data_IF_279900108148
#
_entry.id   IF_279900108148
#
_cell.length_a   1.000
_cell.length_b   1.000
_cell.length_c   1.000
_cell.angle_alpha   90.00
_cell.angle_beta   90.00
_cell.angle_gamma   90.00
#
_symmetry.space_group_name_H-M   'P 1'
#
loop_
_entity.id
_entity.type
_entity.pdbx_description
1 polymer ?
#
# COMPACT_ATOMS: atom_id res chain seq x y z
N UNK A 1 -24.55 -6.08 6.68
CA UNK A 1 -23.64 -5.87 6.62
C UNK A 1 -22.52 -6.91 6.89
N UNK A 2 -21.48 -6.90 5.87
CA UNK A 2 -20.57 -8.31 5.87
C UNK A 2 -19.30 -8.10 7.28
N UNK A 3 -19.59 -8.96 7.74
CA UNK A 3 -18.32 -9.05 8.80
C UNK A 3 -17.23 -10.24 7.93
N UNK A 4 -15.63 -9.69 8.57
CA UNK A 4 -14.87 -10.50 8.53
C UNK A 4 -14.11 -11.19 9.47
N UNK A 5 -14.29 -12.25 9.20
CA UNK A 5 -13.12 -13.47 10.27
C UNK A 5 -11.79 -13.01 10.25
N UNK A 6 -11.27 -12.55 11.17
CA UNK A 6 -9.88 -12.13 11.56
C UNK A 6 -8.70 -13.08 11.68
N UNK A 7 -9.49 -14.48 12.48
CA UNK A 7 -8.70 -15.69 12.57
C UNK A 7 -9.11 -16.57 11.93
N UNK A 8 -8.19 -17.54 11.45
CA UNK A 8 -8.73 -18.89 10.83
C UNK A 8 -9.63 -19.67 11.33
N UNK A 9 -9.99 -20.70 10.58
CA UNK A 9 -11.57 -21.48 10.85
C UNK A 9 -11.14 -21.94 11.85
N UNK A 10 -10.16 -23.25 11.69
CA UNK A 10 -9.36 -23.46 13.12
C UNK A 10 -8.77 -23.04 14.02
N UNK A 11 -8.24 -21.71 14.08
CA UNK A 11 -8.19 -21.49 15.39
C UNK A 11 -9.31 -20.74 16.33
N UNK A 12 -10.60 -20.42 15.28
CA UNK A 12 -11.77 -19.77 15.95
C UNK A 12 -12.44 -21.59 16.54
N UNK A 13 -12.43 -22.34 15.93
CA UNK A 13 -12.95 -23.52 16.38
C UNK A 13 -11.69 -24.49 17.94
N UNK A 14 -10.74 -24.06 17.82
CA UNK A 14 -9.71 -24.21 19.18
C UNK A 14 -10.33 -23.80 20.43
N UNK A 15 -10.83 -22.30 20.27
CA UNK A 15 -10.53 -20.86 20.76
C UNK A 15 -11.96 -21.82 21.29
N UNK A 16 -12.99 -21.98 20.61
CA UNK A 16 -14.13 -22.19 20.98
C UNK A 16 -14.43 -23.79 22.40
N UNK A 17 -13.74 -24.32 21.66
CA UNK A 17 -13.54 -26.23 22.21
C UNK A 17 -13.14 -25.71 24.18
N UNK A 18 -11.64 -24.57 23.81
CA UNK A 18 -11.28 -24.36 25.14
C UNK A 18 -12.38 -23.41 25.81
N UNK A 19 -13.06 -22.45 25.29
CA UNK A 19 -14.22 -22.18 25.92
C UNK A 19 -15.32 -22.53 26.62
N UNK A 20 -15.77 -23.42 25.14
CA UNK A 20 -17.00 -24.54 25.71
C UNK A 20 -16.92 -25.89 25.81
N UNK A 21 -15.64 -26.35 27.14
CA UNK A 21 -15.12 -27.66 26.65
C UNK A 21 -16.62 -28.78 27.07
N UNK A 22 -17.76 -28.73 27.87
CA UNK A 22 -19.10 -29.22 27.55
C UNK A 22 -19.73 -29.59 26.16
N UNK A 23 -19.14 -28.61 25.39
CA UNK A 23 -19.63 -28.69 24.22
C UNK A 23 -19.34 -29.98 22.96
N UNK A 24 -19.96 -30.85 22.64
CA UNK A 24 -18.79 -31.82 21.79
C UNK A 24 -19.65 -31.65 20.09
N UNK A 25 -18.55 -30.71 19.56
CA UNK A 25 -18.81 -30.62 18.28
C UNK A 25 -17.73 -30.77 17.38
N UNK A 26 -17.73 -31.48 16.17
CA UNK A 26 -16.77 -31.92 15.29
C UNK A 26 -16.32 -30.53 14.66
N UNK A 27 -15.23 -30.14 14.01
CA UNK A 27 -14.48 -28.82 13.30
C UNK A 27 -15.72 -28.55 12.12
N UNK A 28 -15.84 -29.81 10.91
CA UNK A 28 -16.78 -29.27 9.55
C UNK A 28 -18.24 -29.02 10.86
N UNK A 29 -18.85 -29.79 11.56
CA UNK A 29 -20.07 -28.62 11.96
C UNK A 29 -19.80 -27.75 12.62
N UNK A 30 -18.80 -27.26 13.20
CA UNK A 30 -19.32 -25.94 13.57
C UNK A 30 -18.43 -25.20 12.61
N UNK A 31 -17.79 -25.49 11.48
CA UNK A 31 -17.66 -24.69 9.94
C UNK A 31 -18.87 -24.31 9.44
N UNK A 32 -19.94 -25.20 9.70
CA UNK A 32 -21.11 -25.39 8.90
C UNK A 32 -22.23 -24.36 9.63
N UNK A 33 -22.22 -24.10 11.22
CA UNK A 33 -22.93 -22.59 11.68
C UNK A 33 -22.39 -21.55 11.78
N UNK A 34 -21.20 -21.76 10.83
CA UNK A 34 -20.50 -20.42 10.05
C UNK A 34 -21.74 -19.01 9.67
N UNK A 35 -21.99 -18.08 10.26
CA UNK A 35 -23.01 -17.09 9.53
C UNK A 35 -22.67 -16.82 8.36
N UNK A 36 -23.98 -16.63 7.01
CA UNK A 36 -23.60 -16.30 6.08
C UNK A 36 -23.32 -15.26 6.15
N UNK A 37 -23.07 -14.12 6.17
CA UNK A 37 -22.83 -13.17 6.28
C UNK A 37 -21.12 -12.93 6.99
N UNK A 38 -20.73 -13.62 7.20
CA UNK A 38 -19.10 -13.81 7.53
C UNK A 38 -18.14 -14.32 6.89
N UNK A 39 -17.29 -13.70 6.59
CA UNK A 39 -16.79 -14.38 5.03
C UNK A 39 -15.03 -14.00 5.41
N UNK A 40 -13.93 -15.67 5.33
CA UNK A 40 -12.83 -15.26 5.40
C UNK A 40 -12.15 -14.18 4.88
N UNK A 41 -11.00 -13.41 5.41
CA UNK A 41 -9.97 -12.80 5.36
C UNK A 41 -9.50 -13.32 3.60
N UNK A 42 -9.52 -12.09 2.67
CA UNK A 42 -9.10 -12.26 1.62
C UNK A 42 -7.75 -11.68 1.80
N UNK A 43 -6.86 -12.05 0.67
CA UNK A 43 -5.61 -11.03 0.32
C UNK A 43 -5.77 -9.74 0.16
N UNK A 44 -6.72 -9.43 -0.50
CA UNK A 44 -6.70 -7.86 -0.67
C UNK A 44 -6.84 -7.44 0.44
N UNK A 45 -7.84 -7.90 1.85
CA UNK A 45 -8.29 -7.80 3.16
C UNK A 45 -7.27 -7.52 3.83
N UNK A 46 -6.34 -8.29 3.80
CA UNK A 46 -4.80 -8.44 4.35
C UNK A 46 -3.90 -7.26 3.97
N UNK A 47 -3.91 -6.65 3.25
CA UNK A 47 -3.14 -5.73 2.58
C UNK A 47 -3.33 -4.01 3.01
N UNK A 48 -4.11 -3.96 4.08
CA UNK A 48 -4.85 -3.08 4.87
C UNK A 48 -3.98 -2.29 5.78
N UNK A 49 -3.08 -2.28 5.47
CA UNK A 49 -2.35 -1.25 7.31
C UNK A 49 -2.74 0.14 6.70
N UNK A 50 -3.31 0.61 8.39
CA UNK A 50 -3.67 2.33 8.30
C UNK A 50 -2.29 3.30 9.21
N UNK A 51 -1.51 2.57 8.87
CA UNK A 51 -0.06 2.93 9.93
C UNK A 51 -0.03 4.27 8.98
N UNK A 52 0.50 5.56 9.79
CA UNK A 52 0.66 6.52 9.30
C UNK A 52 1.89 6.50 8.40
N UNK A 53 3.07 6.06 8.04
CA UNK A 53 3.62 5.39 6.78
C UNK A 53 2.87 5.22 5.55
N UNK A 54 2.11 3.80 6.11
CA UNK A 54 1.74 3.17 4.76
C UNK A 54 0.14 4.16 4.34
N UNK A 55 -0.24 5.02 4.99
CA UNK A 55 -1.41 5.95 4.33
C UNK A 55 -0.70 7.19 3.69
N UNK A 56 0.70 8.05 4.20
CA UNK A 56 1.68 8.92 3.52
C UNK A 56 2.16 8.08 2.36
N UNK A 57 2.67 6.62 2.42
CA UNK A 57 3.42 6.58 0.99
C UNK A 57 2.17 5.96 -0.33
N UNK A 58 0.86 5.64 0.35
CA UNK A 58 -0.06 5.07 -0.37
C UNK A 58 -0.08 7.24 -1.02
N UNK A 59 -0.09 8.13 -0.11
CA UNK A 59 -0.97 9.32 -0.96
C UNK A 59 0.42 9.80 -2.13
N UNK A 60 1.98 9.38 -1.62
CA UNK A 60 2.94 9.90 -2.95
C UNK A 60 2.41 9.22 -3.78
N UNK A 61 2.48 7.97 -3.88
CA UNK A 61 2.50 6.56 -4.71
C UNK A 61 1.05 7.15 -5.83
N UNK A 62 0.07 7.31 -5.35
CA UNK A 62 -1.04 8.12 -6.01
C UNK A 62 -0.88 9.29 -6.77
N UNK A 63 0.11 10.03 -6.23
CA UNK A 63 0.54 11.84 -6.89
C UNK A 63 1.58 11.31 -7.97
N UNK A 64 2.24 10.36 -7.80
CA UNK A 64 3.43 10.10 -8.51
C UNK A 64 2.87 9.10 -9.88
N UNK A 65 1.53 8.82 -9.51
CA UNK A 65 0.98 7.55 -10.79
C UNK A 65 0.01 8.64 -11.47
N UNK A 66 -0.19 9.86 -11.04
CA UNK A 66 -1.16 11.03 -11.67
C UNK A 66 -0.11 12.04 -12.18
N UNK A 67 0.76 12.11 -11.93
CA UNK A 67 1.79 12.87 -12.52
C UNK A 67 2.27 12.25 -14.07
N UNK A 68 2.58 10.82 -13.88
CA UNK A 68 3.41 10.26 -14.78
C UNK A 68 2.33 9.82 -15.40
N UNK A 69 0.66 9.62 -14.93
CA UNK A 69 -0.44 9.90 -16.36
C UNK A 69 -0.33 11.00 -17.12
N UNK A 70 -0.39 12.03 -16.05
CA UNK A 70 -0.06 13.54 -16.98
C UNK A 70 0.80 13.66 -18.14
N UNK A 71 1.89 13.50 -18.28
CA UNK A 71 2.96 13.32 -18.93
C UNK A 71 3.05 12.59 -19.98
N UNK A 72 1.89 11.47 -19.22
CA UNK A 72 2.09 10.61 -21.02
C UNK A 72 1.46 10.63 -21.83
N UNK A 73 0.04 11.51 -21.92
CA UNK A 73 -0.89 11.99 -22.40
C UNK A 73 -0.33 13.66 -22.78
N UNK A 74 0.54 14.16 -22.31
CA UNK A 74 0.90 15.25 -23.07
C UNK A 74 1.93 15.27 -24.21
N UNK A 75 2.60 13.97 -23.93
CA UNK A 75 3.87 13.76 -24.67
C UNK A 75 3.33 12.69 -25.66
N UNK A 76 1.91 12.40 -26.28
CA UNK A 76 1.41 10.99 -26.68
C UNK A 76 1.51 11.50 -28.61
N UNK A 77 2.13 12.69 -29.11
CA UNK A 77 2.54 12.42 -30.18
C UNK A 77 3.78 11.95 -30.65
N UNK A 78 4.88 12.49 -29.50
CA UNK A 78 6.53 12.18 -30.13
C UNK A 78 6.96 11.49 -29.74
N UNK A 79 6.50 10.64 -28.28
CA UNK A 79 7.71 9.58 -27.70
C UNK A 79 6.79 8.34 -27.13
N UNK A 80 7.25 7.79 -27.92
CA UNK A 80 6.97 5.80 -27.68
C UNK A 80 7.52 6.02 -25.98
N UNK A 81 6.97 5.93 -24.73
CA UNK A 81 7.41 5.70 -23.91
C UNK A 81 6.46 4.51 -23.51
N UNK A 82 6.92 3.64 -23.53
CA UNK A 82 6.53 2.14 -22.93
C UNK A 82 6.23 2.09 -21.62
N UNK A 83 6.65 2.88 -20.57
CA UNK A 83 6.69 3.53 -19.48
C UNK A 83 4.91 2.84 -18.94
N UNK A 84 4.95 2.05 -17.85
CA UNK A 84 3.55 1.68 -17.61
C UNK A 84 3.11 2.87 -16.51
N UNK A 85 1.90 2.81 -16.24
CA UNK A 85 1.22 3.75 -15.31
C UNK A 85 0.73 2.27 -13.87
N UNK A 86 0.96 2.28 -12.97
CA UNK A 86 0.32 1.15 -11.89
C UNK A 86 -0.79 2.08 -11.18
N UNK A 87 -1.55 0.88 -11.11
CA UNK A 87 -3.00 1.44 -10.53
C UNK A 87 -3.03 1.11 -8.96
N UNK A 88 -2.58 0.34 -8.73
CA UNK A 88 -1.88 0.53 -7.22
C UNK A 88 -0.36 -0.31 -6.71
N UNK A 89 0.04 -0.20 -5.40
CA UNK A 89 1.32 -0.11 -4.48
C UNK A 89 1.52 -1.75 -4.99
N UNK A 90 0.54 -2.94 -5.04
CA UNK A 90 0.75 -4.47 -5.35
C UNK A 90 1.29 -3.96 -6.45
N UNK A 91 0.68 -3.58 -7.63
CA UNK A 91 1.21 -3.51 -8.78
C UNK A 91 2.86 -3.33 -9.26
N UNK A 92 3.15 -2.07 -8.53
CA UNK A 92 4.68 -1.51 -8.32
C UNK A 92 5.07 -2.68 -7.93
N UNK A 93 5.06 -2.94 -6.51
CA UNK A 93 5.56 -4.08 -6.24
C UNK A 93 5.90 -5.33 -6.79
N UNK A 94 4.95 -6.01 -7.28
CA UNK A 94 5.05 -7.21 -7.77
C UNK A 94 6.30 -6.81 -9.19
N UNK A 95 5.50 -5.89 -10.00
CA UNK A 95 6.42 -5.67 -11.05
C UNK A 95 7.54 -5.40 -10.50
N UNK A 96 8.36 -5.70 -9.40
CA UNK A 96 10.07 -5.19 -9.02
C UNK A 96 10.60 -6.47 -8.40
N UNK A 97 9.64 -7.27 -8.71
CA UNK A 97 9.66 -8.51 -7.51
C UNK A 97 10.55 -9.49 -8.79
N UNK A 98 11.46 -10.07 -8.45
CA UNK A 98 11.96 -11.42 -9.20
C UNK A 98 11.04 -12.61 -9.48
N UNK A 99 10.80 -13.26 -10.32
CA UNK A 99 10.24 -14.53 -11.17
C UNK A 99 9.73 -15.37 -9.80
N UNK A 100 8.74 -15.91 -9.79
CA UNK A 100 8.62 -16.76 -8.41
C UNK A 100 8.95 -18.40 -9.16
N UNK A 101 9.86 -18.89 -8.13
CA UNK A 101 10.07 -20.26 -8.40
C UNK A 101 9.04 -21.65 -7.97
N UNK A 102 8.59 -22.10 -8.18
CA UNK A 102 7.74 -23.58 -7.66
C UNK A 102 6.47 -22.83 -7.21
N UNK A 103 5.83 -21.15 -8.01
CA UNK A 103 4.69 -20.51 -7.29
C UNK A 103 4.62 -19.42 -5.86
N UNK A 104 5.98 -19.36 -5.62
CA UNK A 104 6.46 -18.26 -4.00
C UNK A 104 8.07 -17.56 -4.63
N UNK A 105 7.58 -16.51 -4.44
CA UNK A 105 9.09 -15.44 -4.66
C UNK A 105 10.11 -16.05 -3.47
N UNK A 106 10.97 -15.32 -3.87
CA UNK A 106 12.11 -16.20 -3.00
C UNK A 106 12.16 -14.76 -1.66
N UNK A 107 12.69 -15.84 -0.55
CA UNK A 107 12.83 -14.54 0.28
C UNK A 107 13.57 -13.20 0.41
N UNK A 108 15.14 -13.68 -0.06
CA UNK A 108 16.13 -12.70 -0.72
C UNK A 108 14.87 -11.59 -1.38
N UNK A 109 14.47 -11.83 -2.33
CA UNK A 109 13.25 -10.59 -3.33
C UNK A 109 12.79 -9.66 -2.62
N UNK A 110 11.56 -10.99 -1.24
CA UNK A 110 10.63 -10.06 -0.63
C UNK A 110 11.57 -9.01 0.27
N UNK A 111 13.01 -9.67 0.48
CA UNK A 111 13.57 -8.70 1.43
C UNK A 111 14.64 -7.24 0.53
N UNK A 112 14.46 -7.53 -0.44
CA UNK A 112 15.18 -6.35 -1.73
C UNK A 112 16.39 -6.72 -1.66
N UNK A 113 17.10 -7.85 -1.36
CA UNK A 113 18.19 -8.12 -1.38
C UNK A 113 19.38 -8.80 -2.56
N UNK A 114 18.05 -9.30 -3.18
CA UNK A 114 18.63 -9.66 -4.75
C UNK A 114 19.20 -7.99 -5.79
N UNK A 115 20.03 -8.47 -6.45
CA UNK A 115 20.92 -7.42 -8.06
C UNK A 115 20.27 -7.39 -8.87
N UNK A 116 19.09 -8.04 -8.63
CA UNK A 116 17.90 -8.00 -10.02
C UNK A 116 17.04 -7.57 -9.77
N UNK A 117 15.93 -7.13 -8.85
CA UNK A 117 14.89 -6.58 -8.20
C UNK A 117 14.89 -5.26 -7.63
N UNK A 118 13.74 -4.95 -7.71
CA UNK A 118 13.43 -3.54 -6.34
C UNK A 118 13.18 -2.19 -7.94
N UNK A 119 13.47 -1.48 -7.48
CA UNK A 119 13.18 -0.13 -8.42
C UNK A 119 14.05 0.09 -9.44
N UNK A 120 15.26 -0.17 -9.79
CA UNK A 120 16.28 -0.44 -10.73
C UNK A 120 15.86 -0.88 -12.29
N UNK A 121 14.65 -2.03 -11.95
CA UNK A 121 13.93 -2.55 -12.68
C UNK A 121 12.98 -1.49 -13.66
N UNK A 122 12.64 -0.67 -12.60
CA UNK A 122 11.32 0.62 -13.38
C UNK A 122 12.28 1.76 -14.20
N UNK A 123 11.66 1.64 -15.16
CA UNK A 123 11.61 2.78 -16.51
C UNK A 123 11.07 3.87 -16.02
N UNK A 124 11.76 5.22 -15.75
CA UNK A 124 11.10 6.43 -15.18
C UNK A 124 11.52 7.22 -16.46
N UNK A 125 10.68 8.14 -16.57
CA UNK A 125 10.67 9.62 -17.52
C UNK A 125 11.57 10.51 -17.51
N UNK A 126 12.52 11.03 -18.32
CA UNK A 126 13.29 11.91 -17.78
C UNK A 126 12.99 13.03 -17.03
N UNK A 127 11.72 13.58 -17.12
CA UNK A 127 11.13 14.35 -16.07
C UNK A 127 10.89 14.61 -14.66
N UNK A 128 11.08 12.66 -14.76
CA UNK A 128 10.83 11.66 -13.44
C UNK A 128 12.11 12.33 -12.70
N UNK A 129 13.14 11.75 -13.42
CA UNK A 129 14.55 11.66 -12.86
C UNK A 129 15.48 13.30 -12.71
N UNK A 130 14.34 14.40 -13.11
CA UNK A 130 15.17 15.76 -13.14
C UNK A 130 14.81 15.88 -11.58
N UNK A 131 16.22 16.88 -11.32
CA UNK A 131 16.79 16.95 -9.84
C UNK A 131 17.29 18.77 -10.53
N UNK A 132 16.94 19.23 -11.64
CA UNK A 132 17.05 20.71 -11.69
C UNK A 132 16.34 21.28 -10.59
N UNK A 133 16.68 22.68 -10.40
CA UNK A 133 15.72 23.81 -9.30
C UNK A 133 14.57 24.10 -10.36
N UNK A 134 14.72 24.25 -11.50
CA UNK A 134 13.18 24.12 -12.91
C UNK A 134 12.22 23.06 -12.68
N UNK A 135 12.50 21.87 -11.93
CA UNK A 135 11.67 20.16 -12.12
C UNK A 135 10.56 20.25 -11.60
N UNK A 136 9.39 19.81 -12.43
CA UNK A 136 8.04 19.97 -11.92
C UNK A 136 7.98 19.42 -10.59
N UNK A 137 7.16 19.88 -9.82
CA UNK A 137 6.94 19.78 -8.26
C UNK A 137 5.62 18.71 -8.52
N UNK A 138 5.91 17.19 -7.52
CA UNK A 138 3.86 16.54 -7.04
C UNK A 138 3.98 17.06 -6.06
N UNK A 139 2.92 17.89 -5.54
CA UNK A 139 1.97 17.51 -4.53
C UNK A 139 1.43 16.28 -4.07
N UNK A 140 2.02 15.85 -2.55
CA UNK A 140 1.48 15.20 -1.75
C UNK A 140 1.15 15.77 -0.36
N UNK A 141 0.35 14.28 0.05
CA UNK A 141 -0.25 14.40 1.66
C UNK A 141 0.50 13.84 2.52
N UNK A 142 0.87 14.64 3.84
CA UNK A 142 1.43 14.15 4.42
C UNK A 142 1.18 14.49 6.41
N UNK A 143 1.15 13.30 7.44
CA UNK A 143 0.72 13.41 8.83
C UNK A 143 1.53 14.66 9.47
N UNK A 144 1.13 15.58 9.60
CA UNK A 144 1.54 16.68 10.94
C UNK A 144 0.89 16.94 11.80
N UNK A 145 1.36 17.57 13.27
CA UNK A 145 0.78 18.14 14.30
C UNK A 145 0.84 19.75 13.71
N UNK A 146 -0.67 20.03 13.38
CA UNK A 146 -1.39 21.10 13.18
C UNK A 146 -2.11 21.85 14.29
N UNK A 147 -1.58 23.06 14.88
CA UNK A 147 -2.86 23.69 16.02
C UNK A 147 -3.54 24.81 15.24
N UNK A 148 -4.69 23.88 15.43
CA UNK A 148 -6.42 24.16 15.67
C UNK A 148 -6.71 25.23 16.68
N UNK A 149 -7.19 26.59 16.30
CA UNK A 149 -8.18 26.95 16.73
C UNK A 149 -9.21 26.12 17.32
N UNK A 150 -10.07 26.12 18.71
CA UNK A 150 -11.25 25.73 19.48
C UNK A 150 -11.57 27.03 19.88
N UNK A 151 -12.65 26.97 20.01
CA UNK A 151 -14.04 28.23 20.41
C UNK A 151 -13.04 28.45 21.80
N UNK A 152 -13.21 29.82 21.91
CA UNK A 152 -12.79 30.17 23.00
C UNK A 152 -11.08 30.50 23.23
N UNK A 153 -10.34 31.16 22.06
CA UNK A 153 -8.90 31.17 22.06
C UNK A 153 -8.35 30.07 22.38
N UNK A 154 -8.35 29.33 22.73
CA UNK A 154 -7.41 27.62 22.71
C UNK A 154 -6.70 27.25 21.31
N UNK A 155 -6.04 26.73 21.42
CA UNK A 155 -5.50 26.18 20.54
C UNK A 155 -5.43 24.61 20.98
N UNK A 156 -5.79 23.50 20.27
CA UNK A 156 -5.00 22.44 20.35
C UNK A 156 -4.11 21.91 19.00
N UNK A 157 -3.19 21.05 19.75
CA UNK A 157 -2.17 20.40 18.20
C UNK A 157 -3.15 18.97 17.92
N UNK A 158 -3.62 18.72 16.67
CA UNK A 158 -4.11 17.73 15.62
C UNK A 158 -3.13 16.67 14.65
N UNK A 159 -2.90 15.49 14.84
CA UNK A 159 -2.59 14.69 13.82
C UNK A 159 -3.27 15.11 12.64
N UNK A 160 -3.27 16.14 11.54
CA UNK A 160 -4.29 16.15 10.34
C UNK A 160 -3.22 15.43 9.37
N UNK A 161 -3.63 15.45 7.88
CA UNK A 161 -3.05 15.07 6.58
C UNK A 161 -2.92 16.49 6.06
N UNK A 162 -2.02 16.74 5.88
CA UNK A 162 -1.70 18.02 5.21
C UNK A 162 -0.71 17.94 3.89
N UNK A 163 -1.49 19.05 3.02
CA UNK A 163 -0.86 19.23 1.39
C UNK A 163 0.69 19.63 1.82
N UNK A 164 1.32 18.66 1.05
CA UNK A 164 3.00 19.24 0.91
C UNK A 164 3.48 19.93 -0.48
N UNK A 165 3.96 20.82 -0.78
CA UNK A 165 4.93 20.33 -2.05
C UNK A 165 6.18 20.48 -1.47
N UNK A 166 7.11 19.55 -2.59
CA UNK A 166 8.22 19.21 -2.72
C UNK A 166 8.46 17.47 -2.38
N UNK A 167 8.60 16.70 -3.23
CA UNK A 167 9.39 15.55 -3.59
C UNK A 167 9.96 15.79 -5.15
N UNK A 168 11.26 15.36 -5.22
CA UNK A 168 11.61 15.01 -6.65
C UNK A 168 10.82 13.52 -6.75
N UNK A 169 10.47 13.32 -7.71
CA UNK A 169 9.99 12.01 -8.13
C UNK A 169 10.64 10.81 -8.08
N UNK A 170 11.97 10.88 -8.30
CA UNK A 170 13.33 9.84 -7.61
C UNK A 170 12.96 9.62 -6.52
N UNK A 171 12.83 10.42 -6.00
CA UNK A 171 12.62 10.06 -3.89
C UNK A 171 11.55 9.76 -3.65
N UNK A 172 10.33 9.51 -4.66
CA UNK A 172 9.30 8.98 -4.37
C UNK A 172 9.21 7.59 -4.25
N UNK A 173 10.39 6.94 -5.14
CA UNK A 173 10.26 5.80 -5.28
C UNK A 173 11.81 4.66 -4.34
N UNK A 174 12.54 5.27 -4.04
CA UNK A 174 13.67 5.09 -3.00
C UNK A 174 13.33 4.87 -1.76
N UNK A 175 12.00 6.06 -1.10
CA UNK A 175 12.06 6.03 -0.09
C UNK A 175 11.25 4.64 0.71
N UNK A 176 10.83 3.52 -0.08
CA UNK A 176 10.84 1.93 0.56
C UNK A 176 12.21 1.38 0.73
N UNK A 177 13.65 2.14 0.54
CA UNK A 177 14.53 1.06 0.48
C UNK A 177 15.56 0.76 2.03
N UNK A 178 14.88 2.08 2.60
CA UNK A 178 15.68 2.77 3.93
C UNK A 178 14.66 1.67 5.22
#
# INVERSE_FOLDING_TARGET
>A
MTHILEKTQTDVYLDFIGENPCIKIAQRMFERCKPYFVRPVRPKDRQTCCCKYHVEFKTVFKSCMEFRKKLLIENEPNECYSTPVYDSISDVVNATLCEKVDGSHDLQCLKRNCSDCGVKILNFLPCELDVSDTAEFVKWEKFENVSVNVKGNKTIKKLMLVKKKKVKLVNCFHISEN
#
